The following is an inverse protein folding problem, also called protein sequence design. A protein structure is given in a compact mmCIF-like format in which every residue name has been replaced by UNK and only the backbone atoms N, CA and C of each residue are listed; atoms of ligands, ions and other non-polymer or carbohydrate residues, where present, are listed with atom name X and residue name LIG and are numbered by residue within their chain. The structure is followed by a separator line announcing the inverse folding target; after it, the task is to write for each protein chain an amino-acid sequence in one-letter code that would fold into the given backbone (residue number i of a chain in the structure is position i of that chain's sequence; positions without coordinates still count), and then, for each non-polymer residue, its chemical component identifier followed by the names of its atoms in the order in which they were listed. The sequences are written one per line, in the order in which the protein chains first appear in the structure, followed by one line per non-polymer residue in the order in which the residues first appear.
data_IF_508839149242
#
_entry.id   IF_508839149242
#
_cell.length_a   1.000
_cell.length_b   1.000
_cell.length_c   1.000
_cell.angle_alpha   90.00
_cell.angle_beta   90.00
_cell.angle_gamma   90.00
#
_symmetry.space_group_name_H-M   'P 1'
#
loop_
_entity.id
_entity.type
_entity.pdbx_description
1 polymer ?
#
# COMPACT_ATOMS: atom_id res chain seq x y z
N UNK A 1 -13.59 22.68 -20.77
CA UNK A 1 -12.29 22.11 -20.40
C UNK A 1 -12.28 22.21 -19.02
N UNK A 2 -12.66 21.38 -18.31
CA UNK A 2 -12.37 21.42 -16.76
C UNK A 2 -10.98 21.28 -16.84
N UNK A 3 -10.64 22.25 -16.41
CA UNK A 3 -8.61 22.51 -15.70
C UNK A 3 -8.59 21.47 -14.98
N UNK A 4 -7.73 20.35 -14.82
CA UNK A 4 -7.14 19.51 -14.72
C UNK A 4 -6.12 19.59 -14.14
N UNK A 5 -6.41 19.67 -12.71
CA UNK A 5 -5.14 20.29 -11.51
C UNK A 5 -4.55 19.35 -10.70
N UNK A 6 -4.66 17.80 -11.51
CA UNK A 6 -3.63 17.23 -10.99
C UNK A 6 -2.41 16.57 -11.14
N UNK A 7 -1.42 17.31 -9.99
CA UNK A 7 0.18 16.98 -10.88
C UNK A 7 0.74 15.48 -11.14
N UNK A 8 1.15 15.09 -11.83
CA UNK A 8 2.18 13.94 -11.90
C UNK A 8 2.82 13.33 -10.59
N UNK A 9 3.39 14.03 -9.94
CA UNK A 9 3.63 13.21 -9.02
C UNK A 9 2.48 13.30 -7.57
N UNK A 10 1.57 13.99 -7.90
CA UNK A 10 0.13 13.23 -7.18
C UNK A 10 -0.53 12.22 -7.87
N UNK A 11 -0.69 12.28 -8.93
CA UNK A 11 -0.88 11.00 -9.70
C UNK A 11 -0.09 9.68 -9.20
N UNK A 12 0.96 9.83 -8.99
CA UNK A 12 2.04 8.26 -8.43
C UNK A 12 2.27 8.14 -7.29
N UNK A 13 2.05 9.43 -6.69
CA UNK A 13 1.66 9.03 -4.95
C UNK A 13 0.23 8.34 -4.79
N UNK A 14 -0.58 8.46 -5.18
CA UNK A 14 -2.00 7.97 -5.14
C UNK A 14 -2.07 6.24 -5.50
N UNK A 15 -1.32 6.29 -7.01
CA UNK A 15 -1.13 4.83 -7.46
C UNK A 15 0.21 4.11 -6.88
N UNK A 16 0.66 4.62 -5.99
CA UNK A 16 1.79 3.57 -5.32
C UNK A 16 1.83 3.82 -4.10
N UNK A 17 0.83 3.33 -3.35
CA UNK A 17 0.59 3.29 -1.86
C UNK A 17 0.45 2.01 -1.29
N UNK A 18 1.09 1.98 0.58
CA UNK A 18 0.88 1.10 0.81
C UNK A 18 -0.62 0.27 0.79
N UNK A 19 -0.49 -1.15 0.18
CA UNK A 19 -1.62 -1.61 0.20
C UNK A 19 -2.04 -2.44 1.32
N UNK A 20 -3.14 -2.28 2.36
CA UNK A 20 -3.58 -3.23 3.16
C UNK A 20 -5.36 -3.85 2.79
N UNK A 21 -4.88 -5.36 2.99
CA UNK A 21 -6.20 -5.84 3.14
C UNK A 21 -7.25 -6.34 3.89
N UNK A 22 -8.58 -6.47 4.06
CA UNK A 22 -9.66 -6.10 4.76
C UNK A 22 -10.16 -7.56 5.03
N UNK A 23 -10.54 -8.29 5.95
CA UNK A 23 -11.64 -8.94 5.72
C UNK A 23 -12.67 -9.07 7.44
N UNK A 24 -13.74 -8.86 7.03
CA UNK A 24 -14.57 -8.79 8.20
C UNK A 24 -15.19 -10.36 8.06
N UNK A 25 -16.63 -10.25 9.50
CA UNK A 25 -17.32 -10.93 9.04
C UNK A 25 -18.43 -10.34 9.02
N UNK A 26 -19.38 -11.35 8.38
CA UNK A 26 -21.11 -11.03 8.07
C UNK A 26 -21.75 -10.35 9.03
N UNK A 27 -21.53 -10.04 10.43
CA UNK A 27 -21.86 -9.55 11.32
C UNK A 27 -21.65 -8.22 11.78
N UNK A 28 -20.40 -7.86 10.70
CA UNK A 28 -19.90 -6.60 10.44
C UNK A 28 -20.58 -5.98 9.80
N UNK A 29 -20.89 -6.28 8.26
CA UNK A 29 -21.67 -5.79 7.42
C UNK A 29 -22.89 -5.84 7.98
N UNK A 30 -23.92 -6.43 8.85
CA UNK A 30 -24.87 -6.09 9.11
C UNK A 30 -25.29 -5.21 10.14
N UNK A 31 -24.02 -4.88 11.46
CA UNK A 31 -24.05 -3.64 11.60
C UNK A 31 -23.80 -2.38 11.14
N UNK A 32 -22.63 -2.29 10.06
CA UNK A 32 -23.15 -1.22 8.82
C UNK A 32 -24.40 -1.10 7.85
N UNK A 33 -24.96 -1.96 7.76
CA UNK A 33 -25.63 -2.08 6.79
C UNK A 33 -26.81 -0.85 7.08
N UNK A 34 -27.25 0.05 8.26
CA UNK A 34 -27.91 1.17 8.18
C UNK A 34 -27.14 2.40 7.36
N UNK A 35 -25.80 2.37 7.59
CA UNK A 35 -24.92 3.02 6.93
C UNK A 35 -24.37 3.25 5.37
N UNK A 36 -25.14 2.18 4.72
CA UNK A 36 -25.22 2.01 3.74
C UNK A 36 -23.34 1.80 2.89
N UNK A 37 -22.94 1.21 4.21
CA UNK A 37 -21.33 0.83 4.10
C UNK A 37 -21.05 -0.76 4.52
N UNK A 38 -19.85 -0.99 3.64
CA UNK A 38 -19.14 -1.79 4.42
C UNK A 38 -17.84 -1.53 5.46
N UNK A 39 -17.19 -2.42 5.87
CA UNK A 39 -15.93 -1.73 6.25
C UNK A 39 -15.13 -0.93 5.32
N UNK A 40 -15.18 -1.58 4.49
CA UNK A 40 -13.74 -1.07 3.84
C UNK A 40 -13.73 0.56 3.45
N UNK A 41 -15.08 0.61 2.70
CA UNK A 41 -15.77 1.99 2.32
C UNK A 41 -15.89 2.50 3.45
N UNK A 42 -16.48 2.14 4.54
CA UNK A 42 -16.62 3.38 6.05
C UNK A 42 -15.11 4.05 5.95
N UNK A 43 -13.92 3.42 6.35
CA UNK A 43 -12.81 4.02 6.34
C UNK A 43 -12.58 4.99 5.37
N UNK A 44 -12.30 4.70 4.59
CA UNK A 44 -11.88 5.02 3.20
C UNK A 44 -11.33 6.90 2.99
N UNK A 45 -12.75 7.58 3.17
CA UNK A 45 -12.76 8.70 3.59
C UNK A 45 -11.60 9.18 4.51
N UNK A 46 -11.26 8.48 5.60
CA UNK A 46 -10.13 8.58 6.97
C UNK A 46 -8.90 8.41 6.40
N UNK A 47 -8.05 7.32 5.43
CA UNK A 47 -7.21 6.90 5.02
C UNK A 47 -7.08 7.80 4.29
N UNK A 48 -6.74 9.59 4.79
CA UNK A 48 -6.85 10.85 4.21
C UNK A 48 -5.58 11.02 3.65
N UNK A 49 -4.86 10.38 2.73
CA UNK A 49 -3.47 11.25 2.54
C UNK A 49 -3.52 11.59 0.55
N UNK A 50 -4.74 11.28 0.52
CA UNK A 50 -5.41 11.49 -0.75
C UNK A 50 -6.49 12.07 -1.08
N UNK A 51 -5.65 13.40 -1.52
CA UNK A 51 -7.39 14.67 -1.32
C UNK A 51 -7.82 14.40 -3.01
N UNK A 52 -8.65 14.41 -3.91
CA UNK A 52 -9.01 14.40 -5.10
C UNK A 52 -9.04 15.85 -5.84
N UNK A 53 -9.21 15.38 -6.74
CA UNK A 53 -9.03 16.42 -8.11
C UNK A 53 -10.17 15.83 -9.17
N UNK A 54 -11.11 16.56 -9.17
CA UNK A 54 -12.41 16.34 -9.55
C UNK A 54 -12.01 16.50 -11.12
N UNK A 55 -12.27 14.85 -11.58
CA UNK A 55 -12.42 14.81 -12.97
C UNK A 55 -13.11 13.54 -13.07
N UNK A 56 -14.64 13.21 -13.37
CA UNK A 56 -15.41 11.68 -13.06
C UNK A 56 -14.50 10.91 -14.17
N UNK A 57 -14.17 11.54 -15.70
CA UNK A 57 -13.50 10.47 -16.58
C UNK A 57 -12.21 10.21 -16.31
N UNK A 58 -11.37 11.12 -15.41
CA UNK A 58 -10.30 10.40 -15.00
C UNK A 58 -10.11 9.49 -13.98
N UNK A 59 -11.40 8.79 -13.58
CA UNK A 59 -11.43 8.13 -12.26
C UNK A 59 -11.74 6.97 -13.21
N UNK A 60 -12.36 7.07 -14.04
CA UNK A 60 -12.52 5.57 -15.21
C UNK A 60 -11.59 5.08 -15.86
N UNK A 61 -10.55 6.11 -16.55
CA UNK A 61 -9.59 5.87 -17.20
C UNK A 61 -8.55 4.98 -15.87
N UNK A 62 -8.32 5.72 -15.08
CA UNK A 62 -7.46 5.25 -13.73
C UNK A 62 -8.04 4.01 -13.40
N UNK A 63 -8.92 3.85 -13.10
CA UNK A 63 -9.38 2.32 -12.44
C UNK A 63 -9.08 1.45 -13.49
N UNK A 64 -10.04 1.45 -15.06
CA UNK A 64 -9.55 0.64 -16.26
C UNK A 64 -8.34 0.35 -16.67
N UNK A 65 -7.26 1.76 -16.19
CA UNK A 65 -5.68 1.37 -16.35
C UNK A 65 -5.09 0.61 -15.11
N UNK A 66 -5.16 1.02 -13.95
CA UNK A 66 -4.55 0.05 -12.81
C UNK A 66 -5.24 -1.11 -12.28
N UNK A 67 -6.67 -1.35 -12.33
CA UNK A 67 -7.36 -2.60 -12.96
C UNK A 67 -6.94 -3.48 -13.61
N UNK A 68 -5.85 -3.11 -14.89
CA UNK A 68 -5.22 -3.92 -15.81
C UNK A 68 -4.08 -3.96 -15.87
N UNK A 69 -3.16 -3.57 -14.86
CA UNK A 69 -1.94 -3.31 -14.64
C UNK A 69 -2.00 -4.70 -13.59
N UNK A 70 -1.97 -5.81 -14.18
CA UNK A 70 -1.63 -7.29 -14.12
C UNK A 70 -0.60 -7.08 -12.78
N UNK A 71 -0.60 -7.79 -11.86
CA UNK A 71 0.43 -7.51 -10.74
C UNK A 71 1.41 -8.48 -11.32
N UNK A 72 2.60 -7.98 -11.99
CA UNK A 72 3.63 -8.70 -12.48
C UNK A 72 4.81 -9.36 -11.43
N UNK A 73 4.81 -10.55 -11.62
CA UNK A 73 5.78 -11.35 -10.86
C UNK A 73 7.22 -10.37 -9.94
N UNK A 74 7.68 -9.56 -11.15
CA UNK A 74 8.89 -9.04 -11.26
C UNK A 74 8.76 -7.63 -9.85
N UNK A 75 7.73 -7.57 -9.47
CA UNK A 75 7.33 -6.44 -8.48
C UNK A 75 6.66 -6.80 -7.15
N UNK A 76 6.57 -5.71 -6.44
CA UNK A 76 6.32 -6.20 -5.08
C UNK A 76 5.18 -4.58 -4.89
N UNK A 77 5.43 -3.64 -5.40
CA UNK A 77 4.35 -2.08 -5.59
C UNK A 77 2.62 -2.39 -5.16
N UNK A 78 1.99 -3.46 -5.79
CA UNK A 78 0.37 -3.50 -5.27
C UNK A 78 0.72 -4.88 -4.66
N UNK A 79 1.51 -4.90 -4.04
CA UNK A 79 1.27 -6.50 -3.10
C UNK A 79 0.99 -6.05 -1.35
N UNK A 80 0.07 -6.78 -0.83
CA UNK A 80 -0.70 -6.12 0.48
C UNK A 80 0.41 -6.83 1.64
N UNK A 81 0.82 -5.48 2.05
CA UNK A 81 1.63 -5.12 3.31
C UNK A 81 0.92 -5.88 4.69
N UNK A 82 -0.42 -6.49 4.91
CA UNK A 82 -1.08 -6.38 5.62
C UNK A 82 -2.20 -6.76 5.42
N UNK A 83 -3.10 -7.82 6.17
CA UNK A 83 -4.50 -7.62 6.77
C UNK A 83 -5.24 -7.14 8.00
N UNK A 84 -6.51 -6.27 7.86
CA UNK A 84 -6.70 -6.03 8.60
C UNK A 84 -8.41 -7.23 8.99
N UNK A 85 -8.64 -7.59 10.29
CA UNK A 85 -9.82 -8.37 10.72
C UNK A 85 -10.44 -8.19 11.08
N UNK A 86 -11.86 -8.07 11.39
CA UNK A 86 -12.68 -6.92 11.83
C UNK A 86 -14.04 -7.35 11.76
N UNK A 87 -14.10 -8.01 13.31
CA UNK A 87 -15.42 -8.58 13.75
C UNK A 87 -16.35 -7.84 14.94
N UNK A 88 -17.47 -7.93 14.69
CA UNK A 88 -18.46 -7.34 15.78
C UNK A 88 -19.02 -8.22 17.10
N UNK A 89 -19.02 -7.41 17.66
CA UNK A 89 -19.65 -8.03 19.40
C UNK A 89 -20.83 -8.43 19.13
N UNK A 90 -21.72 -8.26 18.07
CA UNK A 90 -22.81 -9.48 17.83
C UNK A 90 -22.46 -10.60 17.28
N UNK A 91 -20.85 -11.10 17.08
CA UNK A 91 -20.69 -12.06 16.60
C UNK A 91 -20.68 -12.99 17.94
N UNK A 92 -21.04 -14.69 18.31
CA UNK A 92 -21.45 -14.56 19.74
C UNK A 92 -19.96 -15.41 20.31
N UNK A 93 -19.09 -15.40 19.71
CA UNK A 93 -17.73 -16.02 19.17
C UNK A 93 -16.25 -15.41 18.74
N UNK A 94 -16.36 -14.07 18.96
CA UNK A 94 -15.32 -13.38 18.12
C UNK A 94 -14.31 -13.60 18.27
N UNK A 95 -13.51 -14.26 19.31
CA UNK A 95 -12.08 -15.14 18.88
C UNK A 95 -12.32 -16.62 18.10
N UNK A 96 -13.21 -17.52 18.18
CA UNK A 96 -13.68 -18.47 16.69
C UNK A 96 -13.39 -17.86 15.96
N UNK A 97 -13.80 -16.53 15.45
CA UNK A 97 -14.09 -15.59 14.29
C UNK A 97 -12.97 -15.02 13.80
N UNK A 98 -12.37 -14.55 14.57
CA UNK A 98 -10.48 -14.00 14.31
C UNK A 98 -9.77 -15.25 13.32
N UNK A 99 -10.15 -16.30 14.25
CA UNK A 99 -9.06 -17.44 14.09
C UNK A 99 -9.67 -17.99 12.73
N UNK A 100 -10.62 -18.32 11.99
CA UNK A 100 -11.40 -18.46 10.81
C UNK A 100 -11.05 -17.58 9.94
N UNK A 101 -11.08 -16.26 10.20
CA UNK A 101 -10.91 -14.84 9.22
C UNK A 101 -9.12 -14.85 8.59
N UNK A 102 -7.97 -15.28 9.77
CA UNK A 102 -6.89 -15.81 9.79
C UNK A 102 -6.43 -16.88 9.02
N UNK A 103 -7.15 -17.73 9.13
CA UNK A 103 -7.28 -18.99 8.35
C UNK A 103 -7.54 -19.09 6.78
N UNK A 104 -8.68 -17.82 6.39
CA UNK A 104 -8.86 -17.21 5.30
C UNK A 104 -7.87 -16.84 4.93
N UNK A 105 -7.50 -15.76 5.44
CA UNK A 105 -6.36 -15.00 5.02
C UNK A 105 -4.81 -15.72 4.77
N UNK A 106 -4.59 -16.91 5.48
CA UNK A 106 -3.43 -17.84 5.03
C UNK A 106 -4.36 -18.48 3.69
N UNK A 107 -5.11 -18.82 3.34
CA UNK A 107 -5.34 -19.49 2.12
C UNK A 107 -5.66 -18.59 1.10
N UNK A 108 -5.64 -17.42 1.12
CA UNK A 108 -5.59 -16.37 0.32
C UNK A 108 -4.07 -15.78 -0.17
N UNK A 109 -2.68 -16.39 0.67
CA UNK A 109 -1.42 -15.87 -0.04
C UNK A 109 -1.15 -17.14 -1.06
N UNK A 110 -1.93 -18.13 -0.93
CA UNK A 110 -1.56 -19.34 -2.04
C UNK A 110 -2.36 -18.96 -3.22
N UNK A 111 -3.10 -18.23 -3.77
CA UNK A 111 -4.37 -17.97 -4.55
C UNK A 111 -3.93 -16.50 -4.89
N UNK A 112 -3.97 -16.52 -6.54
CA UNK A 112 -3.83 -15.62 -7.77
C UNK A 112 -5.26 -15.07 -7.17
N UNK A 113 -5.88 -13.95 -7.60
CA UNK A 113 -4.71 -12.41 -7.80
C UNK A 113 -3.93 -11.71 -6.79
N UNK A 114 -4.26 -12.52 -5.39
CA UNK A 114 -3.94 -11.63 -4.01
C UNK A 114 -2.57 -12.02 -3.52
N UNK A 115 -1.25 -10.98 -3.83
CA UNK A 115 -0.30 -11.30 -3.56
C UNK A 115 0.47 -10.33 -2.80
N UNK A 116 0.82 -10.77 -1.57
CA UNK A 116 1.35 -10.43 -0.27
C UNK A 116 2.65 -10.38 -0.62
N UNK A 117 3.22 -9.28 0.52
CA UNK A 117 4.62 -8.21 0.11
C UNK A 117 5.20 -9.67 0.96
N UNK A 118 5.35 -10.04 1.62
CA UNK A 118 6.24 -11.53 2.35
C UNK A 118 4.89 -12.72 2.71
N UNK A 119 5.38 -13.72 2.63
CA UNK A 119 4.43 -15.49 2.84
C UNK A 119 4.32 -15.18 4.18
N UNK A 120 4.94 -14.88 5.18
CA UNK A 120 4.96 -14.84 6.72
C UNK A 120 5.35 -13.71 7.54
N UNK A 121 5.43 -12.68 7.40
CA UNK A 121 5.68 -11.34 7.85
C UNK A 121 4.84 -10.33 7.06
N UNK A 122 3.59 -10.73 7.09
CA UNK A 122 2.83 -9.42 6.84
C UNK A 122 2.05 -8.59 8.47
N UNK A 123 1.88 -7.83 8.67
CA UNK A 123 1.08 -7.00 9.17
C UNK A 123 -0.54 -7.63 9.58
N UNK A 124 -0.78 -7.88 11.13
CA UNK A 124 -2.32 -8.64 11.07
C UNK A 124 -2.65 -7.57 11.97
N UNK A 125 -3.82 -6.99 12.30
CA UNK A 125 -4.43 -6.10 13.29
C UNK A 125 -5.64 -6.28 13.23
N UNK A 126 -6.03 -6.95 14.67
CA UNK A 126 -7.74 -7.06 15.11
C UNK A 126 -8.44 -6.13 15.70
N UNK A 127 -9.66 -5.49 14.92
CA UNK A 127 -10.43 -4.75 15.42
C UNK A 127 -11.46 -5.24 15.94
N UNK A 128 -12.11 -5.19 17.01
CA UNK A 128 -13.18 -5.81 17.52
C UNK A 128 -14.38 -4.45 17.56
N UNK A 129 -15.54 -4.62 16.92
CA UNK A 129 -16.04 -3.33 16.30
C UNK A 129 -17.32 -3.50 17.76
N UNK A 130 -17.56 -2.84 18.45
CA UNK A 130 -18.40 -2.65 19.28
C UNK A 130 -20.03 -2.56 18.86
N UNK A 131 -20.82 -3.20 19.31
CA UNK A 131 -21.69 -2.93 18.75
C UNK A 131 -22.65 -2.56 20.21
N UNK A 132 -22.91 -1.17 21.30
CA UNK A 132 -23.44 -0.91 22.43
C UNK A 132 -24.95 -1.29 22.69
N UNK A 133 -25.45 -1.97 21.89
CA UNK A 133 -27.08 -2.30 21.88
C UNK A 133 -27.17 -3.79 22.04
N UNK A 134 -26.06 -4.49 22.46
CA UNK A 134 -25.84 -6.07 21.97
C UNK A 134 -25.22 -6.43 23.62
N UNK A 135 -24.27 -5.39 24.59
CA UNK A 135 -23.48 -5.81 25.88
C UNK A 135 -23.63 -4.71 26.42
N UNK A 136 -22.95 -5.07 27.91
CA UNK A 136 -22.64 -3.95 28.52
C UNK A 136 -21.26 -3.81 28.04
N UNK A 137 -20.77 -2.32 28.75
CA UNK A 137 -19.66 -2.20 28.08
C UNK A 137 -18.44 -2.79 29.33
N UNK A 138 -18.32 -3.62 29.86
CA UNK A 138 -18.38 -4.25 31.22
C UNK A 138 -17.76 -5.70 30.40
N UNK A 139 -18.88 -5.87 29.41
CA UNK A 139 -19.00 -7.51 28.82
C UNK A 139 -18.10 -7.21 27.48
N UNK A 140 -18.28 -6.24 26.79
CA UNK A 140 -17.41 -5.88 25.59
C UNK A 140 -15.66 -5.73 25.91
N UNK A 141 -15.61 -5.03 26.84
CA UNK A 141 -13.91 -4.82 27.58
C UNK A 141 -13.06 -6.31 28.20
N UNK A 142 -14.29 -6.89 28.34
CA UNK A 142 -13.31 -8.65 28.91
C UNK A 142 -13.20 -9.51 27.34
N UNK A 143 -14.22 -9.73 26.51
CA UNK A 143 -13.76 -10.01 25.41
C UNK A 143 -12.65 -9.14 24.61
N UNK A 144 -12.66 -8.02 24.69
CA UNK A 144 -11.51 -6.87 24.09
C UNK A 144 -10.36 -7.88 24.62
N UNK A 145 -10.27 -7.61 26.03
CA UNK A 145 -9.02 -8.24 26.60
C UNK A 145 -9.08 -9.56 26.55
N UNK A 146 -9.63 -10.93 25.81
CA UNK A 146 -9.41 -11.78 25.93
C UNK A 146 -8.83 -11.76 24.22
N UNK A 147 -8.98 -10.73 23.20
CA UNK A 147 -9.02 -10.62 22.34
C UNK A 147 -7.50 -10.51 22.17
N UNK A 148 -6.83 -9.50 22.84
CA UNK A 148 -5.77 -8.92 23.45
C UNK A 148 -4.45 -9.91 23.76
N UNK A 149 -4.95 -10.79 24.90
CA UNK A 149 -4.35 -11.47 25.33
C UNK A 149 -3.92 -12.53 24.50
N UNK A 150 -4.32 -12.88 23.15
CA UNK A 150 -4.68 -13.99 21.90
C UNK A 150 -3.76 -13.53 21.41
N UNK A 151 -3.65 -12.24 20.36
CA UNK A 151 -3.23 -11.66 19.27
C UNK A 151 -2.12 -10.66 19.69
N UNK A 152 -1.93 -10.12 20.89
CA UNK A 152 -1.39 -9.15 21.28
C UNK A 152 -2.08 -7.52 21.56
N UNK A 153 -2.21 -7.18 22.76
CA UNK A 153 -2.44 -5.86 22.72
C UNK A 153 -2.28 -4.65 22.12
N UNK A 154 -1.16 -4.53 21.33
CA UNK A 154 -1.12 -3.55 20.59
C UNK A 154 -1.40 -3.84 19.46
N UNK A 155 -1.89 -5.44 19.30
CA UNK A 155 -2.10 -5.50 17.84
C UNK A 155 -3.60 -5.80 17.56
N UNK A 156 -4.46 -5.06 18.40
CA UNK A 156 -6.00 -5.24 18.81
C UNK A 156 -6.24 -3.37 18.95
N UNK A 157 -7.53 -3.27 18.61
CA UNK A 157 -8.02 -2.21 18.45
C UNK A 157 -9.79 -2.53 18.60
N UNK A 158 -10.09 -1.03 19.60
CA UNK A 158 -11.78 -1.77 19.54
C UNK A 158 -12.61 -0.33 19.33
N UNK A 159 -13.10 -0.45 18.43
CA UNK A 159 -13.84 0.69 17.61
C UNK A 159 -15.54 0.36 17.87
N UNK A 160 -15.81 1.72 19.08
CA UNK A 160 -16.86 1.62 19.30
C UNK A 160 -17.93 2.76 18.98
N UNK A 161 -18.59 2.27 17.87
CA UNK A 161 -19.23 3.22 17.03
C UNK A 161 -21.14 2.95 17.42
N UNK A 162 -21.31 4.41 17.81
CA UNK A 162 -22.80 4.80 18.67
C UNK A 162 -23.55 3.62 17.72
N UNK A 163 -24.66 3.24 17.92
CA UNK A 163 -25.91 2.70 17.67
C UNK A 163 -26.74 3.29 16.79
N UNK A 164 -27.28 2.65 15.07
CA UNK A 164 -28.42 3.19 14.53
C UNK A 164 -29.46 3.91 15.51
N UNK A 165 -29.63 3.49 16.70
CA UNK A 165 -30.60 4.01 17.01
C UNK A 165 -30.81 5.39 18.02
N UNK A 166 -29.90 5.74 18.11
CA UNK A 166 -29.32 6.94 18.58
C UNK A 166 -28.92 8.28 17.48
N UNK A 167 -28.96 7.99 16.28
CA UNK A 167 -28.81 9.33 15.07
C UNK A 167 -29.59 10.21 15.83
N UNK A 168 -28.87 11.64 16.35
CA UNK A 168 -29.30 12.74 16.38
C UNK A 168 -29.89 13.16 14.82
N UNK A 169 -30.91 13.48 14.44
CA UNK A 169 -31.68 14.60 13.21
C UNK A 169 -30.41 15.64 13.35
N UNK A 170 -29.54 15.76 12.24
CA UNK A 170 -28.76 16.75 12.40
C UNK A 170 -29.27 17.44 11.04
N UNK A 171 -30.10 18.67 11.72
CA UNK A 171 -30.96 19.73 11.02
C UNK A 171 -30.02 19.74 9.80
N UNK A 172 -29.48 19.97 9.30
CA UNK A 172 -28.51 20.07 7.76
C UNK A 172 -28.22 18.74 7.33
N UNK A 173 -28.50 18.54 6.15
CA UNK A 173 -28.11 17.60 5.11
C UNK A 173 -26.42 17.68 5.24
N UNK A 174 -25.65 16.90 6.03
CA UNK A 174 -23.62 17.05 6.00
C UNK A 174 -23.80 16.47 4.51
N UNK A 175 -22.44 16.95 4.38
CA UNK A 175 -22.57 16.55 2.79
C UNK A 175 -21.85 15.15 3.39
N UNK A 176 -22.35 14.43 2.40
CA UNK A 176 -21.92 13.02 1.88
C UNK A 176 -19.97 12.60 1.47
N UNK A 177 -19.47 12.13 2.69
CA UNK A 177 -17.85 12.31 2.10
C UNK A 177 -17.64 11.09 1.91
N UNK A 178 -18.58 9.78 1.56
CA UNK A 178 -18.16 8.42 0.82
C UNK A 178 -18.39 8.75 -0.51
N UNK A 179 -19.15 9.32 -1.31
CA UNK A 179 -19.49 9.68 -2.35
C UNK A 179 -17.91 9.40 -3.32
N UNK A 180 -16.95 10.12 -3.29
CA UNK A 180 -15.88 10.10 -3.89
C UNK A 180 -14.90 8.82 -3.51
N UNK A 181 -15.17 7.84 -2.54
CA UNK A 181 -14.81 6.85 -2.47
C UNK A 181 -15.53 5.62 -3.24
N UNK A 182 -16.73 5.63 -3.14
CA UNK A 182 -18.04 4.41 -3.63
C UNK A 182 -17.77 4.39 -4.85
N UNK A 183 -17.19 5.08 -5.94
CA UNK A 183 -17.81 5.02 -7.47
C UNK A 183 -16.33 4.38 -8.08
N UNK A 184 -16.31 2.93 -8.66
CA UNK A 184 -16.00 2.92 -9.85
C UNK A 184 -17.14 3.44 -10.55
N UNK A 185 -15.90 4.21 -11.74
CA UNK A 185 -16.27 4.84 -12.90
C UNK A 185 -17.05 6.09 -13.12
N UNK A 186 -17.02 7.39 -13.46
CA UNK A 186 -17.00 7.56 -14.75
C UNK A 186 -18.44 8.35 -15.01
N UNK A 187 -19.69 7.81 -14.46
CA UNK A 187 -21.11 8.25 -14.22
C UNK A 187 -21.11 9.49 -13.79
N UNK A 188 -21.19 10.45 -15.15
CA UNK A 188 -22.06 11.59 -14.89
C UNK A 188 -23.43 11.61 -14.30
N UNK A 189 -23.80 12.59 -13.33
CA UNK A 189 -25.27 12.62 -12.56
C UNK A 189 -25.80 12.70 -13.61
N UNK A 190 -26.16 13.17 -14.69
CA UNK A 190 -26.90 13.92 -15.87
C UNK A 190 -27.15 12.63 -17.00
N UNK A 191 -26.42 11.47 -16.64
CA UNK A 191 -26.44 10.59 -17.27
C UNK A 191 -27.47 8.93 -17.62
N UNK A 192 -28.25 9.30 -16.23
CA UNK A 192 -29.07 8.35 -15.16
C UNK A 192 -29.69 7.76 -16.25
N UNK A 193 -30.29 8.09 -17.11
CA UNK A 193 -31.88 7.78 -18.07
C UNK A 193 -31.97 6.08 -18.61
N UNK A 194 -30.32 5.46 -18.94
CA UNK A 194 -30.63 4.27 -19.33
C UNK A 194 -29.86 3.32 -18.40
N UNK A 195 -30.70 2.70 -18.17
CA UNK A 195 -31.24 0.64 -17.58
C UNK A 195 -29.50 0.31 -16.52
N UNK A 196 -29.70 1.04 -15.31
CA UNK A 196 -29.10 -0.09 -14.26
C UNK A 196 -29.69 0.65 -12.74
N UNK A 197 -30.36 -0.19 -12.64
CA UNK A 197 -31.56 0.15 -11.60
C UNK A 197 -30.73 -0.18 -10.10
N UNK A 198 -30.18 -0.97 -9.89
CA UNK A 198 -29.84 -1.70 -8.70
C UNK A 198 -28.38 -0.72 -7.95
N UNK A 199 -27.65 -0.64 -8.92
CA UNK A 199 -26.03 0.28 -8.28
C UNK A 199 -26.69 1.82 -8.03
N UNK A 200 -27.36 2.53 -9.64
CA UNK A 200 -27.82 3.64 -8.59
C UNK A 200 -28.68 3.76 -7.16
N UNK A 201 -29.24 2.77 -7.25
CA UNK A 201 -30.15 2.69 -6.03
C UNK A 201 -29.53 2.58 -4.33
N UNK A 202 -28.51 1.94 -4.29
CA UNK A 202 -27.19 2.11 -3.33
C UNK A 202 -26.45 3.51 -3.17
N UNK A 203 -26.23 3.68 -4.24
CA UNK A 203 -24.87 4.70 -4.43
C UNK A 203 -26.09 6.12 -4.56
N UNK A 204 -27.25 6.52 -4.82
CA UNK A 204 -28.08 7.53 -4.38
C UNK A 204 -28.59 7.54 -2.81
N UNK A 205 -28.77 6.18 -1.94
CA UNK A 205 -28.84 6.74 -0.64
C UNK A 205 -27.96 7.21 0.00
N UNK A 206 -27.76 7.94 0.87
CA UNK A 206 -27.77 8.56 1.64
C UNK A 206 -26.30 7.64 2.47
N UNK A 207 -25.27 7.49 2.51
CA UNK A 207 -23.99 7.26 3.25
C UNK A 207 -23.51 7.30 4.48
N UNK A 208 -23.95 6.79 5.77
CA UNK A 208 -23.20 7.35 7.43
C UNK A 208 -24.49 8.43 7.99
N UNK A 209 -25.19 7.76 7.37
CA UNK A 209 -26.70 8.42 8.13
C UNK A 209 -26.97 8.26 9.78
N UNK A 210 -26.36 6.94 10.48
CA UNK A 210 -26.31 6.65 11.63
C UNK A 210 -24.92 6.89 12.48
N UNK A 211 -23.86 7.65 11.51
CA UNK A 211 -22.54 8.33 12.25
C UNK A 211 -22.86 9.64 12.90
N UNK A 212 -22.36 10.22 14.04
CA UNK A 212 -22.35 11.06 14.29
C UNK A 212 -20.71 12.00 14.42
N UNK A 213 -20.93 12.88 14.36
CA UNK A 213 -19.00 13.90 14.09
C UNK A 213 -18.20 12.89 15.41
N UNK A 214 -18.72 12.82 16.50
CA UNK A 214 -17.68 11.73 16.98
C UNK A 214 -17.43 10.29 16.95
N UNK A 215 -18.33 9.63 16.12
CA UNK A 215 -17.93 8.47 15.60
C UNK A 215 -16.68 8.85 14.32
N UNK A 216 -17.01 9.74 13.44
CA UNK A 216 -16.12 10.04 12.44
C UNK A 216 -14.82 10.33 13.03
N UNK A 217 -14.63 10.77 14.39
CA UNK A 217 -13.40 11.38 15.40
C UNK A 217 -12.77 9.90 15.31
N UNK A 218 -13.81 8.89 15.86
CA UNK A 218 -13.09 7.02 16.29
C UNK A 218 -12.40 7.08 14.90
N UNK A 219 -13.45 6.63 13.97
CA UNK A 219 -12.50 6.50 12.80
C UNK A 219 -11.61 6.87 12.30
N UNK A 220 -11.24 8.05 12.53
CA UNK A 220 -10.29 8.62 12.12
C UNK A 220 -9.07 8.03 13.59
N UNK A 221 -9.58 8.49 14.46
CA UNK A 221 -8.34 7.62 15.61
C UNK A 221 -8.22 6.85 14.94
N UNK A 222 -9.21 5.59 14.89
CA UNK A 222 -8.54 3.94 14.79
C UNK A 222 -7.72 4.00 13.50
N UNK A 223 -7.67 5.29 12.16
CA UNK A 223 -6.78 4.76 11.31
C UNK A 223 -5.44 5.31 11.70
N UNK A 224 -5.30 6.37 12.42
CA UNK A 224 -4.16 7.12 12.59
C UNK A 224 -3.42 6.05 13.72
N UNK A 225 -3.81 5.35 14.74
CA UNK A 225 -3.32 4.40 15.60
C UNK A 225 -2.52 3.22 14.87
N UNK A 226 -3.42 2.91 13.56
CA UNK A 226 -2.92 1.68 13.08
C UNK A 226 -1.56 2.34 12.34
N UNK A 227 -1.89 3.01 11.21
CA UNK A 227 -0.71 4.04 10.29
C UNK A 227 0.05 4.19 11.76
N UNK A 228 0.47 4.70 12.70
CA UNK A 228 1.47 5.33 13.83
C UNK A 228 2.14 4.12 14.50
N UNK A 229 1.40 3.52 15.11
CA UNK A 229 1.47 2.25 16.17
C UNK A 229 2.04 1.23 15.11
N UNK A 230 1.33 0.48 13.94
CA UNK A 230 1.47 -0.54 13.15
C UNK A 230 2.06 -0.66 11.71
N UNK A 231 1.84 0.32 10.95
CA UNK A 231 2.06 0.21 9.67
C UNK A 231 3.44 1.10 9.49
N UNK A 232 3.68 1.77 10.24
CA UNK A 232 5.13 3.09 10.01
C UNK A 232 6.06 2.25 10.79
N UNK A 233 6.10 1.39 12.28
CA UNK A 233 6.95 1.04 12.83
C UNK A 233 7.49 -0.58 11.99
N UNK A 234 6.21 -1.28 11.36
CA UNK A 234 6.29 -2.49 10.76
C UNK A 234 7.34 -2.31 9.16
N UNK A 235 7.37 -0.67 9.08
CA UNK A 235 8.11 -0.93 7.62
C UNK A 235 9.60 -0.17 8.07
N UNK A 236 9.38 0.46 8.74
CA UNK A 236 10.95 0.98 9.41
C UNK A 236 11.80 -0.58 9.84
N UNK A 237 11.07 -1.34 10.40
CA UNK A 237 11.48 -2.56 10.64
C UNK A 237 12.17 -3.31 9.45
N UNK A 238 11.20 -3.62 8.62
CA UNK A 238 11.27 -4.24 7.55
C UNK A 238 12.18 -3.97 6.59
N UNK A 239 12.21 -2.64 6.32
CA UNK A 239 13.50 -1.54 5.70
C UNK A 239 14.79 -2.26 6.31
N UNK A 240 14.51 -2.16 7.38
CA UNK A 240 16.22 -2.06 7.97
C UNK A 240 16.39 -3.65 8.26
N UNK A 241 15.43 -4.73 8.11
CA UNK A 241 15.76 -6.05 7.75
C UNK A 241 16.91 -6.39 6.64
N UNK A 242 15.57 -5.60 5.64
CA UNK A 242 16.34 -5.84 3.94
C UNK A 242 17.27 -5.46 3.74
N UNK A 243 17.40 -4.27 4.48
CA UNK A 243 19.03 -3.86 4.15
C UNK A 243 20.31 -4.22 5.16
N UNK A 244 19.91 -4.96 6.08
CA UNK A 244 21.10 -5.59 6.76
C UNK A 244 21.23 -6.89 5.99
N UNK A 245 19.97 -7.84 5.35
CA UNK A 245 20.48 -8.66 4.67
C UNK A 245 20.81 -8.74 3.03
N UNK A 246 20.60 -7.59 2.09
CA UNK A 246 21.46 -7.17 1.19
C UNK A 246 22.47 -5.99 1.24
N UNK A 247 23.13 -5.20 2.79
CA UNK A 247 24.31 -4.87 2.59
C UNK A 247 25.54 -5.43 2.41
N UNK A 248 25.75 -6.56 2.35
CA UNK A 248 27.11 -8.08 1.71
C UNK A 248 27.15 -7.48 0.27
N UNK A 249 26.04 -7.11 -0.07
CA UNK A 249 26.00 -6.79 -1.72
C UNK A 249 26.22 -5.33 -2.38
N UNK A 250 25.73 -4.40 -1.41
CA UNK A 250 25.37 -3.08 -1.64
C UNK A 250 26.83 -2.48 -1.02
N UNK A 251 27.51 -3.16 -0.23
CA UNK A 251 28.80 -2.99 0.22
C UNK A 251 30.45 -3.08 -0.68
N UNK A 252 30.33 -4.09 -1.35
CA UNK A 252 31.21 -4.42 -2.64
C UNK A 252 31.01 -3.26 -3.87
N UNK A 253 29.41 -2.62 -4.05
CA UNK A 253 30.02 -1.35 -4.90
C UNK A 253 30.31 -0.17 -4.18
N UNK A 254 31.75 0.31 -4.48
CA UNK A 254 32.37 1.14 -4.07
C UNK A 254 31.19 2.65 -3.74
N UNK A 255 30.83 3.29 -2.85
CA UNK A 255 30.15 4.54 -2.84
C UNK A 255 28.77 4.87 -2.10
N UNK A 256 28.25 3.89 -2.07
CA UNK A 256 26.42 3.72 -1.70
C UNK A 256 25.96 4.00 0.18
N UNK A 257 27.14 4.35 0.92
CA UNK A 257 26.59 4.34 2.18
C UNK A 257 26.62 5.19 3.09
N UNK A 258 26.50 6.44 2.83
CA UNK A 258 26.20 8.00 3.46
C UNK A 258 25.06 7.91 3.60
N UNK A 259 23.84 6.96 3.16
CA UNK A 259 22.20 7.79 3.22
C UNK A 259 21.88 6.90 3.84
N UNK A 260 21.72 5.94 4.21
CA UNK A 260 20.62 4.92 4.73
C UNK A 260 21.43 5.17 6.80
N UNK A 261 22.74 5.43 6.39
CA UNK A 261 22.81 6.20 8.26
C UNK A 261 21.94 7.44 8.95
N UNK A 262 21.91 8.28 7.71
CA UNK A 262 20.93 9.74 7.92
C UNK A 262 19.50 9.65 8.34
N UNK A 263 18.89 8.31 7.38
CA UNK A 263 17.89 8.07 7.69
C UNK A 263 17.27 7.21 9.36
N UNK A 264 18.42 6.53 9.99
CA UNK A 264 17.32 5.82 10.69
C UNK A 264 18.66 6.42 12.05
N UNK A 265 19.30 7.17 12.12
CA UNK A 265 19.72 7.64 13.58
C UNK A 265 19.26 9.14 13.22
N UNK A 266 17.79 8.94 14.14
CA UNK A 266 17.20 10.29 14.41
C UNK A 266 16.79 9.31 16.22
N UNK A 267 17.81 9.28 16.76
CA UNK A 267 18.00 9.22 17.99
C UNK A 267 19.14 9.39 19.16
N UNK A 268 19.37 10.04 18.69
CA UNK A 268 20.79 10.75 19.38
C UNK A 268 21.61 12.09 19.35
N UNK A 269 21.18 13.12 19.95
CA UNK A 269 21.87 14.60 19.83
C UNK A 269 23.68 14.54 20.26
N UNK A 270 23.79 15.26 19.22
CA UNK A 270 25.31 15.76 19.30
C UNK A 270 26.43 14.93 19.20
N UNK A 271 26.82 15.21 17.19
CA UNK A 271 27.85 15.89 17.47
C UNK A 271 28.53 16.72 15.77
N UNK A 272 28.57 17.75 15.81
CA UNK A 272 29.48 18.40 14.77
C UNK A 272 30.77 18.08 14.31
N UNK A 273 30.86 17.47 12.70
CA UNK A 273 31.91 17.37 11.98
C UNK A 273 31.80 17.25 10.60
N UNK A 274 31.43 18.15 9.48
CA UNK A 274 31.83 17.96 8.14
C UNK A 274 32.87 17.88 7.77
N UNK A 275 32.70 17.12 6.43
CA UNK A 275 34.07 17.43 5.24
C UNK A 275 33.02 17.14 4.36
N UNK A 276 33.89 18.31 3.63
CA UNK A 276 32.89 18.89 1.80
C UNK A 276 33.81 17.90 1.51
N UNK A 277 33.21 17.44 0.30
CA UNK A 277 34.08 16.72 -1.06
C UNK A 277 33.28 17.06 -2.53
N UNK A 278 33.73 17.90 -2.58
CA UNK A 278 33.37 17.72 -4.66
C UNK A 278 33.48 16.92 -5.47
N UNK A 279 32.86 17.12 -6.64
CA UNK A 279 32.23 15.96 -8.11
C UNK A 279 33.67 15.58 -8.71
N UNK A 280 34.47 14.67 -8.64
CA UNK A 280 35.31 14.50 -10.13
C UNK A 280 34.79 12.88 -10.55
N UNK A 281 34.24 13.43 -11.40
CA UNK A 281 33.78 12.18 -13.28
C UNK A 281 35.34 11.27 -12.63
N UNK A 282 34.54 9.95 -12.86
CA UNK A 282 35.45 8.79 -13.15
C UNK A 282 34.57 7.71 -13.22
N UNK A 283 34.20 7.16 -14.70
CA UNK A 283 33.97 5.82 -14.84
C UNK A 283 34.61 4.84 -14.19
N UNK A 284 34.06 3.85 -13.45
CA UNK A 284 34.68 2.68 -13.38
C UNK A 284 34.01 1.78 -13.23
N UNK A 285 33.98 1.00 -14.29
CA UNK A 285 33.10 -0.92 -14.20
C UNK A 285 33.73 -1.42 -12.94
N UNK A 286 32.99 -2.16 -12.62
CA UNK A 286 32.95 -3.23 -11.71
C UNK A 286 32.07 -4.21 -11.97
N UNK A 287 31.90 -5.52 -12.72
CA UNK A 287 31.25 -6.24 -13.28
C UNK A 287 31.42 -7.43 -12.32
N UNK A 288 30.65 -7.85 -11.19
CA UNK A 288 30.79 -8.54 -10.53
C UNK A 288 30.03 -10.37 -10.93
N UNK A 289 30.83 -11.12 -11.59
CA UNK A 289 30.64 -12.40 -11.64
C UNK A 289 31.27 -13.02 -10.73
N UNK A 290 30.41 -14.22 -10.54
CA UNK A 290 31.04 -15.59 -10.24
C UNK A 290 29.59 -16.77 -11.12
N UNK A 291 30.51 -17.28 -11.69
CA UNK A 291 30.05 -17.87 -12.96
C UNK A 291 29.49 -19.41 -12.62
N UNK A 292 28.18 -19.88 -12.93
CA UNK A 292 28.62 -21.20 -13.88
C UNK A 292 27.27 -21.10 -15.01
N UNK A 293 28.03 -21.28 -16.44
CA UNK A 293 27.88 -21.68 -17.76
C UNK A 293 27.08 -22.70 -17.73
N UNK A 294 26.11 -22.34 -18.17
CA UNK A 294 25.05 -23.79 -18.60
C UNK A 294 23.73 -23.45 -19.86
N UNK A 295 24.61 -23.97 -21.26
CA UNK A 295 22.83 -23.49 -22.31
C UNK A 295 21.65 -24.48 -22.15
N UNK A 296 21.00 -23.95 -22.29
CA UNK A 296 19.89 -24.42 -22.88
C UNK A 296 18.98 -23.52 -23.33
N UNK A 297 18.24 -23.93 -24.48
CA UNK A 297 17.00 -23.10 -24.72
C UNK A 297 15.98 -23.00 -24.48
N UNK A 298 15.36 -22.56 -23.22
CA UNK A 298 14.09 -22.81 -23.18
C UNK A 298 13.18 -21.12 -22.56
N UNK A 299 11.97 -21.29 -23.27
CA UNK A 299 11.44 -20.02 -23.76
C UNK A 299 10.33 -19.89 -22.18
N UNK A 300 10.41 -18.82 -21.98
CA UNK A 300 9.28 -18.00 -20.96
C UNK A 300 9.72 -18.36 -18.99
N UNK A 301 9.45 -17.09 -18.63
CA UNK A 301 9.46 -17.31 -17.19
C UNK A 301 10.73 -17.67 -16.42
N UNK A 302 12.20 -17.06 -16.93
CA UNK A 302 12.79 -16.51 -15.97
C UNK A 302 12.54 -16.32 -14.42
N UNK A 303 11.64 -17.29 -13.20
CA UNK A 303 11.37 -16.99 -12.31
C UNK A 303 12.37 -16.87 -11.10
N UNK A 304 12.58 -15.79 -11.15
CA UNK A 304 13.82 -15.27 -9.95
C UNK A 304 13.05 -15.86 -8.59
N UNK A 305 13.60 -16.76 -7.81
CA UNK A 305 13.11 -16.83 -6.58
C UNK A 305 12.47 -15.52 -6.09
N UNK A 306 12.00 -16.01 -5.30
CA UNK A 306 11.24 -15.01 -3.82
C UNK A 306 12.60 -14.71 -3.35
N UNK A 307 13.64 -15.70 -3.19
CA UNK A 307 14.29 -15.35 -2.06
C UNK A 307 16.23 -14.96 -2.85
N UNK A 308 16.08 -14.68 -4.20
CA UNK A 308 16.67 -14.51 -4.75
C UNK A 308 17.43 -13.01 -4.11
N UNK A 309 18.58 -12.70 -4.08
CA UNK A 309 19.28 -11.51 -3.33
C UNK A 309 18.81 -10.08 -4.72
N UNK A 310 18.83 -10.74 -5.53
CA UNK A 310 18.13 -9.14 -6.65
C UNK A 310 16.78 -9.27 -6.46
N UNK A 311 15.83 -9.91 -5.99
CA UNK A 311 14.70 -9.66 -5.70
C UNK A 311 14.39 -9.09 -4.26
N UNK A 312 15.28 -9.81 -3.05
CA UNK A 312 15.49 -9.10 -1.93
C UNK A 312 15.55 -7.39 -2.11
N UNK A 313 16.80 -7.09 -2.33
CA UNK A 313 16.73 -5.73 -3.24
C UNK A 313 15.45 -5.35 -3.69
N UNK A 314 14.72 -6.02 -4.80
CA UNK A 314 13.83 -5.56 -5.54
C UNK A 314 12.90 -4.81 -4.48
N UNK A 315 12.29 -5.71 -3.73
CA UNK A 315 11.47 -5.67 -2.27
C UNK A 315 11.36 -4.87 -1.44
N UNK A 316 12.82 -4.77 -1.45
CA UNK A 316 13.68 -3.23 -0.61
C UNK A 316 13.66 -1.76 -1.01
N UNK A 317 13.94 -2.12 -2.37
CA UNK A 317 13.56 -0.60 -3.33
C UNK A 317 12.20 -0.36 -3.62
N UNK A 318 11.20 -1.13 -4.26
CA UNK A 318 9.46 -0.95 -3.79
C UNK A 318 9.11 -0.47 -2.33
N UNK A 319 9.44 -1.54 -1.20
CA UNK A 319 9.23 -0.74 0.32
C UNK A 319 9.13 0.43 0.14
N UNK A 320 10.90 1.07 -0.29
CA UNK A 320 11.08 2.34 -0.48
C UNK A 320 10.62 3.68 -1.20
N UNK A 321 9.97 2.92 -1.93
CA UNK A 321 9.36 4.10 -3.06
C UNK A 321 7.98 4.05 -2.13
N UNK A 322 6.90 3.27 -1.58
CA UNK A 322 5.78 3.22 -0.88
C UNK A 322 5.61 4.18 -0.17
N UNK A 323 6.83 4.03 0.53
CA UNK A 323 7.41 4.95 1.52
C UNK A 323 7.76 6.31 1.53
N UNK A 324 7.95 6.61 0.22
CA UNK A 324 8.63 8.09 -0.63
C UNK A 324 9.77 8.23 -0.42
N UNK A 325 10.36 7.34 0.41
CA UNK A 325 11.97 7.26 0.21
C UNK A 325 12.80 7.33 -1.67
N UNK A 326 12.23 8.16 -2.36
CA UNK A 326 12.56 7.72 -3.55
C UNK A 326 14.06 8.19 -3.75
N UNK A 327 14.44 8.73 -3.23
CA UNK A 327 16.57 9.28 -3.40
C UNK A 327 17.30 7.33 -3.03
N UNK A 328 16.68 6.95 -2.20
CA UNK A 328 17.07 5.28 -1.49
C UNK A 328 16.37 4.65 -2.84
N UNK A 329 15.04 4.51 -3.03
CA UNK A 329 14.88 3.60 -3.98
C UNK A 329 15.55 3.60 -5.15
N UNK A 330 15.99 4.85 -5.71
CA UNK A 330 16.27 4.95 -7.49
C UNK A 330 17.94 4.07 -7.44
N UNK A 331 18.45 4.58 -5.81
CA UNK A 331 20.26 4.30 -5.87
C UNK A 331 19.65 2.39 -6.08
N UNK A 332 18.74 1.99 -5.02
CA UNK A 332 19.28 0.85 -5.38
C UNK A 332 18.66 -0.53 -6.36
N UNK A 333 17.51 0.41 -7.48
CA UNK A 333 17.43 0.10 -8.95
C UNK A 333 17.98 0.73 -10.22
N UNK A 334 18.46 1.46 -9.90
CA UNK A 334 19.81 1.49 -10.48
C UNK A 334 21.41 0.82 -10.54
N UNK A 335 21.36 -0.02 -9.58
CA UNK A 335 22.41 -0.83 -9.74
C UNK A 335 21.85 -2.44 -9.80
N UNK A 336 20.35 -2.66 -9.61
CA UNK A 336 19.95 -3.91 -10.13
C UNK A 336 19.78 -3.86 -11.53
N UNK A 337 19.31 -2.97 -12.05
CA UNK A 337 19.01 -2.65 -13.03
C UNK A 337 20.57 -3.20 -14.57
N UNK A 338 21.85 -2.91 -13.92
CA UNK A 338 22.60 -3.63 -14.19
C UNK A 338 23.00 -5.08 -14.31
N UNK A 339 22.67 -5.91 -13.36
CA UNK A 339 22.51 -6.91 -13.14
C UNK A 339 21.72 -7.49 -13.65
N UNK A 340 19.96 -6.87 -13.93
CA UNK A 340 18.98 -7.86 -14.89
C UNK A 340 19.38 -7.66 -16.34
N UNK A 341 19.97 -6.71 -16.81
CA UNK A 341 20.66 -6.69 -17.99
C UNK A 341 21.55 -7.85 -18.75
N UNK A 342 22.42 -7.70 -17.56
CA UNK A 342 23.76 -8.84 -18.09
C UNK A 342 23.31 -9.99 -17.69
N UNK A 343 22.27 -10.66 -17.71
CA UNK A 343 21.84 -11.75 -17.17
C UNK A 343 20.21 -12.08 -18.03
N UNK A 344 20.07 -10.91 -18.97
CA UNK A 344 18.51 -11.23 -20.01
C UNK A 344 18.22 -11.48 -19.41
N UNK A 345 17.36 -10.77 -17.77
CA UNK A 345 16.31 -10.62 -17.41
C UNK A 345 15.28 -9.43 -17.63
N UNK A 346 14.78 -9.55 -19.17
CA UNK A 346 14.31 -8.19 -19.19
C UNK A 346 13.09 -7.85 -18.60
N UNK A 347 12.03 -8.72 -18.57
CA UNK A 347 11.15 -8.03 -17.69
C UNK A 347 11.77 -6.69 -16.68
N UNK A 348 12.64 -7.51 -15.38
CA UNK A 348 13.21 -7.04 -14.79
C UNK A 348 14.01 -5.87 -14.78
N UNK A 349 14.84 -5.82 -15.61
CA UNK A 349 15.15 -4.89 -16.35
C UNK A 349 14.53 -3.61 -16.44
N UNK A 350 13.48 -3.65 -17.48
CA UNK A 350 12.81 -3.21 -17.64
C UNK A 350 11.53 -2.39 -16.53
N UNK A 351 11.29 -2.96 -16.15
CA UNK A 351 10.21 -2.70 -14.69
C UNK A 351 11.30 -1.72 -13.72
N UNK A 352 12.47 -2.14 -13.70
CA UNK A 352 13.75 -1.57 -12.68
C UNK A 352 13.98 -0.05 -13.58
N UNK A 353 14.16 -0.17 -14.35
CA UNK A 353 14.50 0.83 -15.18
C UNK A 353 13.80 2.26 -15.35
N UNK A 354 11.69 1.97 -15.35
CA UNK A 354 10.65 2.01 -15.17
C UNK A 354 10.91 2.73 -13.72
N UNK A 355 10.88 2.16 -12.62
CA UNK A 355 11.08 2.93 -11.29
C UNK A 355 11.95 3.69 -11.05
N UNK A 356 13.34 3.35 -11.55
CA UNK A 356 14.46 4.41 -11.52
C UNK A 356 14.46 5.90 -11.58
N UNK A 357 13.83 6.07 -13.23
CA UNK A 357 13.38 6.94 -13.53
C UNK A 357 12.37 7.61 -13.16
N UNK A 358 10.86 7.12 -12.37
CA UNK A 358 9.68 7.83 -11.84
C UNK A 358 10.51 7.84 -10.14
N UNK A 359 11.32 7.31 -9.89
CA UNK A 359 11.75 7.68 -8.41
C UNK A 359 13.01 9.55 -8.28
N UNK A 360 13.63 9.24 -10.09
CA UNK A 360 14.20 10.18 -10.13
C UNK A 360 13.14 11.93 -10.15
N UNK A 361 11.74 11.36 -11.09
CA UNK A 361 11.11 12.22 -11.41
C UNK A 361 10.58 12.72 -9.35
N UNK A 362 10.07 12.10 -8.65
CA UNK A 362 9.42 12.45 -7.21
C UNK A 362 10.13 13.36 -6.66
N UNK A 363 11.59 12.49 -6.75
CA UNK A 363 12.52 13.45 -5.89
C UNK A 363 12.06 14.72 -6.07
N UNK A 364 11.25 15.61 -7.29
CA UNK A 364 11.16 17.22 -7.47
C UNK A 364 12.67 17.98 -6.82
N UNK A 365 12.19 19.21 -6.63
CA UNK A 365 13.26 20.36 -6.82
C UNK A 365 14.79 19.79 -5.89
N UNK A 366 14.49 18.50 -5.13
CA UNK A 366 15.67 18.07 -4.28
C UNK A 366 16.32 16.93 -4.84
N UNK A 367 16.23 16.95 -6.27
CA UNK A 367 17.21 16.17 -7.14
C UNK A 367 17.64 17.46 -8.42
N UNK A 368 18.82 17.23 -8.28
CA UNK A 368 19.51 18.13 -9.09
C UNK A 368 19.63 17.42 -10.60
N UNK A 369 18.94 16.31 -10.63
CA UNK A 369 18.91 15.42 -11.63
C UNK A 369 17.72 16.00 -12.60
N UNK A 370 18.03 15.55 -13.63
CA UNK A 370 16.96 15.75 -15.04
C UNK A 370 16.21 14.75 -15.07
N UNK A 371 15.00 14.54 -15.23
CA UNK A 371 14.50 13.26 -15.92
C UNK A 371 14.46 12.68 -16.86
N UNK A 372 15.16 11.78 -16.65
CA UNK A 372 15.93 10.35 -17.40
C UNK A 372 15.18 10.26 -18.16
N UNK A 373 14.48 10.77 -18.86
CA UNK A 373 13.55 10.06 -20.14
C UNK A 373 14.11 8.84 -20.68
N UNK A 374 15.53 8.95 -21.52
CA UNK A 374 16.07 7.96 -21.92
C UNK A 374 15.73 6.16 -21.16
N UNK A 375 15.60 6.46 -19.88
CA UNK A 375 15.52 5.48 -18.89
C UNK A 375 13.99 4.66 -19.37
N UNK A 376 12.81 5.66 -19.56
CA UNK A 376 11.63 4.83 -19.51
C UNK A 376 11.28 4.72 -21.36
N UNK A 377 11.96 5.65 -22.40
CA UNK A 377 12.11 5.17 -23.21
C UNK A 377 12.74 3.32 -23.57
N UNK A 378 14.12 3.29 -22.96
CA UNK A 378 14.35 1.75 -23.31
C UNK A 378 13.51 1.07 -22.42
N UNK A 379 12.60 1.24 -21.39
CA UNK A 379 12.06 0.66 -20.63
C UNK A 379 10.77 -0.09 -21.32
N UNK A 380 10.12 0.64 -22.17
CA UNK A 380 8.97 0.36 -22.82
C UNK A 380 9.73 -0.49 -24.26
N UNK A 381 10.94 0.09 -24.52
CA UNK A 381 11.29 -0.64 -26.19
C UNK A 381 11.68 -2.25 -25.46
N UNK A 382 12.12 -2.11 -24.16
CA UNK A 382 12.03 -3.44 -24.07
C UNK A 382 11.26 -4.60 -23.71
N UNK A 383 10.20 -3.30 -23.29
CA UNK A 383 8.61 -4.58 -23.20
C UNK A 383 8.16 -5.21 -24.17
N UNK A 384 8.18 -4.15 -24.99
CA UNK A 384 7.61 -4.42 -26.53
C UNK A 384 8.53 -5.25 -27.35
N UNK A 385 10.11 -5.58 -27.01
CA UNK A 385 11.14 -6.09 -27.87
C UNK A 385 11.37 -7.12 -27.03
N UNK A 386 11.55 -7.54 -26.00
CA UNK A 386 12.27 -8.13 -25.36
C UNK A 386 11.58 -9.14 -24.80
N UNK A 387 10.47 -8.80 -24.24
CA UNK A 387 9.51 -9.37 -22.98
C UNK A 387 8.13 -10.15 -23.41
N UNK A 388 8.02 -11.01 -24.65
CA UNK A 388 7.38 -11.28 -25.14
C UNK A 388 7.48 -12.85 -24.82
#
# INVERSE_FOLDING_TARGET
MTDCRLTGESFVNFVFMPTIGVLSTKDVDDFLAPNNLTFTELIAPFAENLKDVATPWFETWRYMFLSRLDGFEHEFLSRYLGCIFVVSTRNPDPLSAFSSLVQQQLQLTKSQPYRWFSQSQIIKFFVLMNDSDMMSPAESNKIFQSIGSTYGNTNCYFLNLAPSSHATVVNEPAKDIWIPYLLPHGLNQTEIDGDSSVLKTEITRPHGESLSSNDHEKIRAFIEDFVSRILVPWSETTIRLLNEQTSHRLRKTRGFFSVTRKLFSQTTLNDSTTPSLTPSQSDSNVSLLSGSSAGSNSSLTSTYPDDAPEQQMRRLADLLFLFQQYESAHQIYDLLKKDFKQRSAWLHYAGTQEMSAMSTYLQGAVSQRQYPQHQMDEAIITYVTKCK
#
